data_IF_123814117063
#
_entry.id   IF_123814117063
#
_cell.length_a   1.000
_cell.length_b   1.000
_cell.length_c   1.000
_cell.angle_alpha   90.00
_cell.angle_beta   90.00
_cell.angle_gamma   90.00
#
_symmetry.space_group_name_H-M   'P 1'
#
loop_
_entity.id
_entity.type
_entity.pdbx_description
1 polymer ?
#
# COMPACT_ATOMS: atom_id res chain seq x y z
N UNK A 1 -23.91 -21.42 -12.99
CA UNK A 1 -22.72 -21.28 -13.31
C UNK A 1 -21.81 -20.65 -14.48
N UNK A 2 -22.18 -21.16 -15.54
CA UNK A 2 -22.08 -19.90 -17.08
C UNK A 2 -22.39 -18.87 -17.46
N UNK A 3 -23.04 -18.22 -16.70
CA UNK A 3 -23.57 -16.52 -16.06
C UNK A 3 -21.96 -16.19 -15.30
N UNK A 4 -22.18 -16.83 -14.20
CA UNK A 4 -20.79 -15.98 -13.82
C UNK A 4 -18.90 -16.15 -14.54
N UNK A 5 -19.20 -17.00 -15.00
CA UNK A 5 -17.83 -17.95 -16.25
C UNK A 5 -18.13 -16.60 -17.06
N UNK A 6 -19.19 -16.08 -17.73
CA UNK A 6 -19.24 -15.32 -18.53
C UNK A 6 -18.92 -13.75 -18.43
N UNK A 7 -19.48 -13.76 -17.07
CA UNK A 7 -19.06 -12.16 -16.14
C UNK A 7 -17.69 -12.36 -15.70
N UNK A 8 -16.91 -13.38 -15.17
CA UNK A 8 -15.67 -13.49 -15.60
C UNK A 8 -14.79 -13.04 -16.22
N UNK A 9 -15.23 -13.57 -17.88
CA UNK A 9 -14.33 -13.66 -19.29
C UNK A 9 -14.68 -12.11 -19.30
N UNK A 10 -15.71 -11.11 -19.21
CA UNK A 10 -16.04 -10.15 -19.62
C UNK A 10 -15.27 -8.73 -18.51
N UNK A 11 -15.06 -9.45 -17.17
CA UNK A 11 -14.03 -8.74 -16.56
C UNK A 11 -12.92 -8.78 -17.40
N UNK A 12 -12.25 -10.07 -17.66
CA UNK A 12 -10.78 -10.67 -18.77
C UNK A 12 -10.51 -10.07 -19.56
N UNK A 13 -11.53 -9.46 -20.61
CA UNK A 13 -11.61 -8.70 -21.36
C UNK A 13 -11.08 -7.32 -21.38
N UNK A 14 -12.09 -6.46 -19.95
CA UNK A 14 -11.60 -5.09 -19.71
C UNK A 14 -9.95 -4.95 -18.92
N UNK A 15 -9.77 -5.74 -18.32
CA UNK A 15 -8.33 -6.25 -17.85
C UNK A 15 -7.90 -7.67 -17.38
N UNK A 16 -6.50 -7.77 -17.96
CA UNK A 16 -6.37 -9.24 -18.33
C UNK A 16 -5.59 -9.44 -16.89
N UNK A 17 -5.37 -10.90 -16.81
CA UNK A 17 -4.52 -11.48 -15.40
C UNK A 17 -3.53 -10.77 -15.32
N UNK A 18 -2.00 -10.44 -16.54
CA UNK A 18 -1.03 -9.92 -16.12
C UNK A 18 -1.45 -8.06 -15.82
N UNK A 19 -2.52 -7.87 -16.12
CA UNK A 19 -2.71 -6.33 -15.43
C UNK A 19 -2.86 -6.39 -14.28
N UNK A 20 -4.34 -6.99 -14.36
CA UNK A 20 -4.36 -7.17 -12.60
C UNK A 20 -3.43 -7.88 -11.73
N UNK A 21 -2.33 -8.64 -11.83
CA UNK A 21 -1.32 -9.34 -11.57
C UNK A 21 0.02 -8.21 -11.59
N UNK A 22 -0.09 -6.98 -12.24
CA UNK A 22 0.46 -5.26 -12.20
C UNK A 22 2.02 -5.97 -11.89
N UNK A 23 2.18 -5.51 -10.86
CA UNK A 23 4.02 -6.19 -10.04
C UNK A 23 4.47 -7.59 -10.69
N UNK A 24 3.75 -8.09 -10.69
CA UNK A 24 4.51 -9.71 -11.16
C UNK A 24 4.30 -9.95 -12.72
N UNK A 25 3.49 -9.05 -13.40
CA UNK A 25 3.05 -9.25 -14.62
C UNK A 25 3.78 -7.94 -15.68
N UNK A 26 3.06 -6.94 -15.78
CA UNK A 26 3.89 -5.75 -16.56
C UNK A 26 5.02 -5.43 -15.95
N UNK A 27 5.11 -5.00 -14.55
CA UNK A 27 6.44 -4.32 -14.02
C UNK A 27 7.30 -5.40 -13.68
N UNK A 28 7.37 -6.36 -13.99
CA UNK A 28 8.71 -7.27 -13.17
C UNK A 28 10.05 -7.18 -13.70
N UNK A 29 10.08 -6.82 -14.85
CA UNK A 29 11.10 -6.12 -15.26
C UNK A 29 11.91 -5.03 -14.84
N UNK A 30 10.99 -4.20 -13.97
CA UNK A 30 11.39 -3.13 -13.08
C UNK A 30 11.72 -3.40 -11.50
N UNK A 31 11.56 -5.27 -11.37
CA UNK A 31 11.78 -5.72 -9.95
C UNK A 31 13.08 -6.42 -10.23
N UNK A 32 14.27 -6.37 -10.62
CA UNK A 32 15.56 -7.41 -10.90
C UNK A 32 15.76 -7.90 -9.98
N UNK A 33 15.25 -8.14 -8.31
CA UNK A 33 15.03 -8.96 -7.34
C UNK A 33 14.40 -9.90 -7.24
N UNK A 34 12.88 -9.89 -8.01
CA UNK A 34 12.09 -10.88 -8.04
C UNK A 34 12.41 -11.58 -8.90
N UNK A 35 12.65 -11.29 -10.13
CA UNK A 35 13.50 -11.74 -11.22
C UNK A 35 14.68 -13.20 -10.28
N UNK A 36 15.24 -12.74 -9.30
CA UNK A 36 16.58 -13.69 -8.74
C UNK A 36 15.93 -14.28 -8.16
N UNK A 37 14.35 -14.47 -7.69
CA UNK A 37 14.17 -15.58 -6.68
C UNK A 37 13.69 -17.23 -7.57
N UNK A 38 14.28 -18.20 -7.04
CA UNK A 38 14.21 -19.30 -7.23
C UNK A 38 12.64 -19.86 -7.29
N UNK A 39 12.42 -20.44 -8.74
CA UNK A 39 11.02 -20.82 -8.27
C UNK A 39 10.46 -21.59 -9.09
N UNK A 40 8.94 -22.41 -8.57
CA UNK A 40 9.19 -23.56 -8.83
C UNK A 40 8.94 -23.53 -10.48
N UNK A 41 8.83 -24.70 -11.50
CA UNK A 41 8.97 -24.86 -12.85
C UNK A 41 7.40 -24.72 -12.97
N UNK A 42 6.72 -25.00 -14.28
CA UNK A 42 5.15 -24.80 -14.38
C UNK A 42 4.57 -25.60 -13.66
N UNK A 43 4.91 -26.67 -13.51
CA UNK A 43 4.11 -27.88 -13.07
C UNK A 43 3.94 -27.30 -11.16
N UNK A 44 4.89 -27.20 -10.86
CA UNK A 44 4.77 -26.61 -9.80
C UNK A 44 4.24 -24.88 -9.05
N UNK A 45 3.92 -24.35 -10.38
CA UNK A 45 3.42 -23.05 -10.40
C UNK A 45 1.36 -23.67 -10.22
N UNK A 46 1.13 -24.50 -11.27
CA UNK A 46 -0.12 -25.51 -11.28
C UNK A 46 -0.41 -25.85 -10.23
N UNK A 47 0.37 -26.82 -9.11
CA UNK A 47 0.39 -27.02 -7.82
C UNK A 47 0.13 -25.96 -6.94
N UNK A 48 1.05 -25.19 -6.88
CA UNK A 48 0.35 -23.93 -5.85
C UNK A 48 -0.72 -23.17 -6.58
N UNK A 49 -1.72 -23.19 -7.31
CA UNK A 49 -2.70 -22.59 -7.89
C UNK A 49 -3.70 -23.31 -7.13
N UNK A 50 -3.77 -25.10 -7.56
CA UNK A 50 -4.55 -25.48 -6.43
C UNK A 50 -4.62 -25.76 -5.54
N UNK A 51 -3.27 -25.73 -4.90
CA UNK A 51 -3.43 -25.65 -3.07
C UNK A 51 -3.89 -24.30 -2.97
N UNK A 52 -3.67 -23.13 -3.37
CA UNK A 52 -4.06 -21.94 -3.19
C UNK A 52 -5.64 -21.88 -3.12
N UNK A 53 -6.30 -22.24 -4.45
CA UNK A 53 -8.08 -22.85 -4.40
C UNK A 53 -8.14 -23.79 -3.24
N UNK A 54 -7.77 -24.81 -2.94
CA UNK A 54 -7.66 -25.30 -1.63
C UNK A 54 -8.10 -25.47 -0.87
N UNK A 55 -6.93 -24.45 -0.33
CA UNK A 55 -6.81 -23.69 1.22
C UNK A 55 -7.92 -22.50 0.90
N UNK A 56 -8.10 -21.51 0.34
CA UNK A 56 -8.86 -21.10 0.12
C UNK A 56 -10.92 -21.88 0.15
N UNK A 57 -10.60 -22.80 0.11
CA UNK A 57 -12.06 -23.86 -0.36
C UNK A 57 -12.13 -24.46 1.07
N UNK A 58 -11.02 -24.60 2.23
CA UNK A 58 -10.55 -24.86 3.31
C UNK A 58 -10.72 -23.95 4.15
N UNK A 59 -10.44 -22.71 4.06
CA UNK A 59 -10.46 -21.65 4.82
C UNK A 59 -11.89 -20.99 5.22
N UNK A 60 -12.56 -21.25 3.92
CA UNK A 60 -13.83 -20.97 3.75
C UNK A 60 -15.28 -21.13 4.53
N UNK A 61 -14.80 -21.72 5.96
CA UNK A 61 -15.56 -22.36 6.58
C UNK A 61 -16.65 -21.56 7.21
N UNK A 62 -17.70 -21.24 6.72
CA UNK A 62 -19.00 -20.76 7.82
C UNK A 62 -19.38 -19.53 8.82
N UNK A 63 -20.39 -18.89 7.44
CA UNK A 63 -20.36 -17.79 7.63
C UNK A 63 -21.73 -16.88 7.82
N UNK A 64 -22.03 -15.84 8.31
CA UNK A 64 -23.41 -15.18 8.41
C UNK A 64 -23.42 -13.88 7.05
N UNK A 65 -24.52 -13.82 6.76
CA UNK A 65 -24.79 -13.10 5.12
C UNK A 65 -25.10 -11.24 5.96
N UNK A 66 -24.36 -10.71 4.71
CA UNK A 66 -24.67 -9.36 4.93
C UNK A 66 -26.18 -8.92 5.14
N UNK A 67 -27.14 -8.74 6.20
CA UNK A 67 -28.37 -8.74 6.27
C UNK A 67 -29.07 -7.46 5.40
N UNK A 68 -28.01 -6.49 5.45
CA UNK A 68 -28.75 -4.91 5.30
C UNK A 68 -27.81 -4.59 4.06
N UNK A 69 -28.16 -3.89 3.39
CA UNK A 69 -27.33 -3.21 2.04
C UNK A 69 -26.64 -2.24 2.91
N UNK A 70 -25.27 -2.03 2.93
CA UNK A 70 -24.31 -0.80 3.30
C UNK A 70 -24.05 -0.01 2.50
N UNK A 71 -24.36 1.25 3.16
CA UNK A 71 -23.51 2.53 2.35
C UNK A 71 -22.08 2.05 1.60
N UNK A 72 -21.26 1.77 2.43
CA UNK A 72 -19.83 1.58 2.55
C UNK A 72 -18.84 0.23 2.84
N UNK A 73 -18.81 -0.56 1.53
CA UNK A 73 -17.72 -1.53 1.91
C UNK A 73 -16.53 -1.37 2.04
N UNK A 74 -15.99 -1.68 3.52
CA UNK A 74 -14.28 -1.26 3.88
C UNK A 74 -13.45 -2.63 3.27
N UNK A 75 -12.14 -2.35 2.70
CA UNK A 75 -11.98 -4.06 2.35
C UNK A 75 -9.73 -4.05 2.70
N UNK A 76 -9.52 -4.68 3.65
CA UNK A 76 -8.70 -5.06 3.24
C UNK A 76 -7.85 -6.81 3.28
N UNK A 77 -6.67 -6.69 3.10
CA UNK A 77 -6.37 -8.15 3.19
C UNK A 77 -4.77 -7.84 3.72
N UNK A 78 -4.39 -7.08 4.35
CA UNK A 78 -3.16 -7.03 5.20
C UNK A 78 -3.25 -6.47 6.06
N UNK A 79 -2.76 -6.34 7.12
CA UNK A 79 -2.55 -5.54 8.24
C UNK A 79 -2.44 -4.18 8.13
N UNK A 80 -1.46 -3.90 7.33
CA UNK A 80 -0.88 -2.06 6.60
C UNK A 80 -2.55 -1.95 6.39
N UNK A 81 -3.09 -2.79 5.19
CA UNK A 81 -4.20 -2.01 4.82
C UNK A 81 -5.88 -1.57 6.02
N UNK A 82 -5.67 -2.16 6.71
CA UNK A 82 -6.80 -2.72 8.00
C UNK A 82 -6.12 -1.70 8.78
N UNK A 83 -5.00 -1.44 9.21
CA UNK A 83 -4.88 -0.16 9.84
C UNK A 83 -4.64 1.45 9.73
N UNK A 84 -4.93 1.02 8.24
CA UNK A 84 -5.40 2.52 7.32
C UNK A 84 -6.88 2.70 7.84
N UNK A 85 -7.01 2.07 7.62
CA UNK A 85 -9.00 1.78 7.04
C UNK A 85 -9.58 1.79 8.45
N UNK A 86 -9.08 1.09 9.70
CA UNK A 86 -9.86 1.06 10.40
C UNK A 86 -10.95 1.82 11.61
N UNK A 87 -9.67 2.64 11.85
CA UNK A 87 -9.96 4.68 12.04
C UNK A 87 -11.04 4.91 11.34
N UNK A 88 -10.64 5.13 10.14
CA UNK A 88 -11.97 5.34 8.99
C UNK A 88 -13.36 5.00 9.38
N UNK A 89 -13.25 3.54 9.16
CA UNK A 89 -14.14 2.81 9.34
C UNK A 89 -15.03 3.16 10.63
N UNK A 90 -14.45 3.34 11.93
CA UNK A 90 -15.20 3.25 13.46
C UNK A 90 -15.68 4.82 13.53
N UNK A 91 -14.78 5.75 13.09
CA UNK A 91 -15.15 7.17 12.68
C UNK A 91 -16.94 7.11 11.42
N UNK A 92 -16.39 6.59 10.62
CA UNK A 92 -17.85 6.65 9.75
C UNK A 92 -19.05 6.24 10.51
N UNK A 93 -18.96 4.74 11.15
CA UNK A 93 -19.87 4.34 12.09
C UNK A 93 -20.14 5.13 12.66
N UNK A 94 -19.43 5.76 13.79
CA UNK A 94 -19.97 6.54 15.00
C UNK A 94 -20.35 7.95 14.55
N UNK A 95 -19.93 8.55 13.91
CA UNK A 95 -20.62 9.79 13.67
C UNK A 95 -21.19 10.48 12.49
N UNK A 96 -21.19 9.43 11.46
CA UNK A 96 -22.05 9.93 10.11
C UNK A 96 -22.95 9.38 10.04
N UNK A 97 -23.91 8.39 10.62
CA UNK A 97 -25.11 7.52 10.23
C UNK A 97 -24.95 6.20 9.02
N UNK A 98 -23.88 6.30 8.51
CA UNK A 98 -23.56 5.34 7.37
C UNK A 98 -23.38 3.64 8.01
N UNK A 99 -24.39 2.92 7.30
CA UNK A 99 -24.21 1.67 7.68
C UNK A 99 -22.94 1.31 6.21
N UNK A 100 -21.91 0.91 7.52
CA UNK A 100 -20.73 0.55 6.76
C UNK A 100 -20.52 -0.96 7.31
N UNK A 101 -19.91 -2.01 6.73
CA UNK A 101 -19.28 -3.15 6.73
C UNK A 101 -17.61 -3.54 6.51
N UNK A 102 -17.43 -4.47 6.90
CA UNK A 102 -15.90 -4.26 6.92
C UNK A 102 -15.69 -5.59 6.47
N UNK A 103 -14.77 -5.75 5.68
CA UNK A 103 -14.15 -7.06 4.69
C UNK A 103 -13.05 -7.14 4.90
N UNK A 104 -12.10 -8.37 6.31
CA UNK A 104 -10.82 -8.76 5.59
C UNK A 104 -10.55 -10.19 5.66
N UNK A 105 -9.56 -10.71 4.80
CA UNK A 105 -9.12 -11.79 4.33
C UNK A 105 -8.27 -12.50 5.47
N UNK A 106 -7.85 -11.47 6.04
CA UNK A 106 -6.63 -11.82 6.85
C UNK A 106 -6.63 -11.81 8.37
N UNK A 107 -7.20 -10.39 8.63
CA UNK A 107 -7.16 -9.88 10.14
C UNK A 107 -7.87 -10.37 11.06
N UNK A 108 -8.25 -11.05 12.08
CA UNK A 108 -8.81 -11.67 13.11
C UNK A 108 -9.49 -10.24 14.17
N UNK A 109 -10.45 -9.80 12.53
CA UNK A 109 -11.08 -8.40 13.26
C UNK A 109 -12.61 -9.10 13.33
N UNK A 110 -13.29 -8.67 14.71
CA UNK A 110 -14.30 -9.10 15.35
C UNK A 110 -15.22 -8.04 14.74
N UNK A 111 -16.25 -8.32 13.13
CA UNK A 111 -17.77 -7.96 12.66
C UNK A 111 -16.91 -7.95 11.18
N UNK A 112 -16.11 -9.07 10.70
CA UNK A 112 -16.31 -9.65 9.66
C UNK A 112 -17.49 -10.15 8.68
N UNK A 113 -17.75 -9.42 7.88
CA UNK A 113 -18.84 -10.13 6.43
C UNK A 113 -17.64 -11.17 5.69
N UNK A 114 -18.23 -12.17 5.71
CA UNK A 114 -17.74 -13.37 5.19
C UNK A 114 -18.69 -14.19 4.18
N UNK A 115 -18.29 -14.45 2.81
CA UNK A 115 -19.17 -14.71 2.00
C UNK A 115 -19.20 -16.35 2.23
N UNK A 116 -20.22 -16.95 2.08
CA UNK A 116 -19.99 -18.53 1.94
C UNK A 116 -19.56 -19.29 0.64
N UNK A 117 -18.66 -19.51 0.59
CA UNK A 117 -18.34 -19.71 -0.57
C UNK A 117 -19.06 -21.45 -0.78
N UNK A 118 -19.77 -21.53 -1.93
CA UNK A 118 -20.17 -22.81 -2.33
C UNK A 118 -19.40 -23.57 -3.12
N UNK A 119 -19.54 -24.70 -3.31
CA UNK A 119 -18.77 -25.81 -3.81
C UNK A 119 -18.12 -25.27 -5.07
N UNK A 120 -18.90 -24.46 -6.29
CA UNK A 120 -19.01 -24.42 -7.45
C UNK A 120 -17.84 -22.80 -7.54
N UNK A 121 -17.30 -22.57 -6.13
CA UNK A 121 -16.53 -21.34 -6.13
C UNK A 121 -15.16 -22.03 -6.19
N UNK A 122 -15.12 -23.02 -5.98
CA UNK A 122 -13.63 -23.81 -5.68
C UNK A 122 -13.76 -24.54 -7.74
N UNK A 123 -14.40 -25.16 -8.47
CA UNK A 123 -14.35 -25.57 -9.63
C UNK A 123 -14.40 -24.48 -10.47
N UNK A 124 -14.90 -23.52 -10.15
CA UNK A 124 -15.39 -22.07 -11.10
C UNK A 124 -14.03 -21.40 -11.72
N UNK A 125 -12.99 -20.98 -10.77
CA UNK A 125 -11.84 -20.51 -11.04
C UNK A 125 -10.72 -21.40 -11.77
N UNK A 126 -11.18 -22.80 -11.56
CA UNK A 126 -10.06 -23.39 -12.47
C UNK A 126 -10.40 -23.62 -13.70
N UNK A 127 -12.00 -24.28 -13.95
CA UNK A 127 -12.44 -24.45 -15.09
C UNK A 127 -12.26 -22.89 -16.38
N UNK A 128 -12.14 -21.53 -15.30
CA UNK A 128 -11.97 -20.45 -16.15
C UNK A 128 -9.98 -20.67 -16.67
N UNK A 129 -9.69 -21.12 -15.53
CA UNK A 129 -8.17 -21.15 -15.57
C UNK A 129 -7.80 -21.97 -17.19
N UNK A 130 -8.49 -22.70 -17.17
CA UNK A 130 -8.44 -23.66 -18.72
C UNK A 130 -8.66 -23.18 -19.27
N UNK A 131 -10.10 -22.65 -19.92
CA UNK A 131 -10.40 -21.71 -20.91
C UNK A 131 -9.28 -20.66 -21.16
N UNK A 132 -9.22 -20.12 -20.65
CA UNK A 132 -8.42 -18.83 -20.82
C UNK A 132 -6.42 -19.12 -20.66
N UNK A 133 -6.21 -20.17 -20.41
CA UNK A 133 -4.92 -21.23 -20.51
C UNK A 133 -4.01 -20.25 -21.86
N UNK A 134 -4.69 -20.82 -23.07
CA UNK A 134 -3.67 -20.73 -24.38
C UNK A 134 -3.58 -18.87 -24.44
N UNK A 135 -4.54 -18.20 -23.58
CA UNK A 135 -4.54 -16.58 -23.47
C UNK A 135 -3.16 -15.87 -22.77
N UNK A 136 -3.50 -16.21 -21.74
CA UNK A 136 -2.21 -16.55 -20.57
C UNK A 136 -0.66 -17.02 -21.18
N UNK A 137 -0.59 -17.91 -21.58
CA UNK A 137 0.48 -18.67 -22.27
C UNK A 137 1.04 -17.04 -23.33
N UNK A 138 0.22 -16.97 -24.32
CA UNK A 138 -0.15 -15.87 -25.04
C UNK A 138 0.86 -14.61 -24.30
N UNK A 139 0.14 -14.11 -23.53
CA UNK A 139 0.47 -12.63 -23.34
C UNK A 139 1.88 -13.03 -22.13
N UNK A 140 2.03 -14.03 -21.82
CA UNK A 140 3.43 -14.37 -21.07
C UNK A 140 4.40 -14.28 -21.74
N UNK A 141 4.33 -14.91 -23.12
CA UNK A 141 5.34 -14.87 -23.74
C UNK A 141 5.39 -13.75 -25.05
N UNK A 142 4.47 -12.88 -24.50
CA UNK A 142 5.05 -11.66 -25.39
C UNK A 142 5.26 -10.08 -24.30
N UNK A 143 5.05 -10.67 -23.09
CA UNK A 143 5.68 -9.36 -22.38
C UNK A 143 6.67 -9.77 -21.59
N UNK A 144 6.48 -8.45 -19.87
CA UNK A 144 7.94 -8.81 -19.59
C UNK A 144 7.68 -9.44 -17.99
N UNK A 145 6.13 -10.18 -18.51
CA UNK A 145 5.85 -11.64 -17.55
C UNK A 145 6.88 -12.76 -17.42
N UNK A 146 6.40 -13.53 -16.50
CA UNK A 146 6.99 -14.88 -16.12
C UNK A 146 6.31 -15.68 -15.60
N UNK A 147 6.58 -17.08 -16.06
CA UNK A 147 6.38 -18.18 -15.44
C UNK A 147 6.11 -18.61 -14.39
N UNK A 148 7.18 -17.80 -13.44
CA UNK A 148 7.32 -18.35 -12.48
C UNK A 148 6.36 -17.76 -11.23
N UNK A 149 5.44 -16.65 -12.03
CA UNK A 149 4.37 -16.16 -11.16
C UNK A 149 2.63 -16.38 -11.80
N UNK A 150 2.71 -17.50 -13.00
CA UNK A 150 1.64 -17.91 -13.20
C UNK A 150 0.64 -18.17 -12.09
N UNK A 151 1.24 -18.88 -10.98
CA UNK A 151 0.15 -18.96 -9.71
C UNK A 151 -0.62 -17.58 -9.43
N UNK A 152 0.11 -16.37 -9.42
CA UNK A 152 -0.75 -15.07 -9.28
C UNK A 152 -1.62 -14.74 -10.13
N UNK A 153 -1.20 -15.16 -11.58
CA UNK A 153 -1.98 -14.85 -12.42
C UNK A 153 -3.46 -15.51 -12.57
N UNK A 154 -3.59 -16.69 -11.95
CA UNK A 154 -4.50 -17.45 -11.80
C UNK A 154 -5.15 -17.23 -10.51
N UNK A 155 -4.72 -16.57 -9.63
CA UNK A 155 -5.32 -15.90 -8.31
C UNK A 155 -6.34 -15.37 -8.73
N UNK A 156 -6.30 -14.64 -9.82
CA UNK A 156 -7.53 -13.40 -10.12
C UNK A 156 -8.55 -14.15 -10.45
N UNK A 157 -8.60 -15.47 -10.75
CA UNK A 157 -9.82 -16.23 -11.12
C UNK A 157 -10.77 -16.58 -9.89
N UNK A 158 -10.10 -16.92 -8.66
CA UNK A 158 -10.34 -17.08 -7.68
C UNK A 158 -11.19 -15.70 -7.03
N UNK A 159 -10.43 -14.58 -6.96
CA UNK A 159 -11.05 -13.30 -6.30
C UNK A 159 -11.56 -12.75 -7.20
N UNK A 160 -12.05 -12.63 -8.90
CA UNK A 160 -13.39 -12.29 -9.68
C UNK A 160 -14.29 -12.93 -9.44
N UNK A 161 -14.02 -14.97 -9.14
CA UNK A 161 -15.20 -15.57 -8.94
C UNK A 161 -16.02 -14.88 -7.23
N UNK A 162 -15.16 -15.18 -6.26
CA UNK A 162 -15.51 -14.49 -4.90
C UNK A 162 -16.41 -13.34 -4.95
N UNK A 163 -15.81 -12.20 -5.40
CA UNK A 163 -16.50 -10.69 -5.30
C UNK A 163 -17.69 -10.73 -5.91
N UNK A 164 -17.54 -11.83 -7.57
CA UNK A 164 -19.31 -11.88 -8.42
C UNK A 164 -19.92 -12.33 -7.07
N UNK A 165 -19.43 -13.43 -6.37
CA UNK A 165 -20.62 -13.87 -5.70
C UNK A 165 -20.99 -12.89 -4.12
N UNK A 166 -19.66 -12.35 -3.99
CA UNK A 166 -20.38 -10.69 -3.01
C UNK A 166 -21.25 -9.52 -3.27
N UNK A 167 -21.17 -9.35 -4.95
CA UNK A 167 -22.03 -8.17 -5.42
C UNK A 167 -22.99 -9.04 -6.60
N UNK A 168 -23.33 -10.32 -6.59
CA UNK A 168 -24.22 -10.67 -7.78
C UNK A 168 -25.96 -10.35 -7.34
N UNK A 169 -25.83 -10.10 -5.90
CA UNK A 169 -27.42 -9.77 -5.15
C UNK A 169 -27.19 -8.36 -5.21
N UNK A 170 -28.32 -8.03 -5.95
CA UNK A 170 -28.77 -6.42 -6.57
C UNK A 170 -29.29 -5.65 -4.71
N UNK A 171 -30.12 -6.76 -3.95
CA UNK A 171 -30.30 -6.19 -2.56
C UNK A 171 -29.16 -5.96 -2.08
N UNK A 172 -28.34 -6.23 -1.99
CA UNK A 172 -27.24 -6.18 -0.96
C UNK A 172 -25.77 -5.49 -1.28
N UNK A 173 -25.56 -4.68 -2.39
CA UNK A 173 -24.80 -4.55 -3.44
C UNK A 173 -24.94 -2.98 -2.50
N UNK A 174 -23.21 -2.61 -2.12
CA UNK A 174 -23.05 -1.37 -1.77
C UNK A 174 -22.97 0.19 -2.78
N UNK A 175 -23.22 1.12 -2.24
CA UNK A 175 -22.93 2.46 -3.23
C UNK A 175 -21.19 2.39 -3.15
N UNK A 176 -20.31 2.23 -2.87
CA UNK A 176 -18.89 2.19 -2.19
C UNK A 176 -18.13 1.05 -1.70
N UNK A 177 -17.33 1.08 -2.63
CA UNK A 177 -16.35 -0.13 -1.68
C UNK A 177 -14.93 0.83 -1.54
N UNK A 178 -14.52 1.15 0.03
CA UNK A 178 -13.67 1.79 -0.10
C UNK A 178 -11.85 0.48 0.07
N UNK A 179 -10.90 0.93 -0.30
CA UNK A 179 -9.69 0.11 -0.53
C UNK A 179 -8.33 0.83 0.22
N UNK A 180 -7.40 0.43 0.16
CA UNK A 180 -5.90 0.96 0.23
C UNK A 180 -4.37 0.59 -0.14
N UNK A 181 -5.38 -0.60 -1.21
CA UNK A 181 -4.39 -0.92 -1.99
C UNK A 181 -4.80 -1.06 -3.52
N UNK A 182 -3.71 -1.03 -4.19
CA UNK A 182 -4.02 -0.26 -5.90
C UNK A 182 -3.12 -1.01 -7.01
N UNK A 183 -2.63 -2.17 -6.20
CA UNK A 183 -1.43 -3.21 -7.29
C UNK A 183 -1.54 -4.48 -7.07
N UNK A 184 -1.97 -5.12 -5.52
CA UNK A 184 -2.18 -6.36 -5.59
C UNK A 184 -3.45 -7.20 -6.64
N UNK A 185 -3.08 -8.63 -6.43
CA UNK A 185 -4.28 -8.75 -7.46
C UNK A 185 -5.89 -9.42 -6.96
N UNK A 186 -6.03 -8.71 -5.76
CA UNK A 186 -6.93 -8.81 -4.35
C UNK A 186 -7.84 -7.43 -4.95
N UNK A 187 -7.23 -7.11 -4.77
CA UNK A 187 -8.25 -5.02 -4.52
C UNK A 187 -7.96 -4.96 -6.10
N UNK A 188 -7.03 -5.34 -7.07
CA UNK A 188 -7.43 -5.19 -8.39
C UNK A 188 -8.70 -5.81 -8.86
N UNK A 189 -9.02 -7.20 -8.36
CA UNK A 189 -9.81 -8.01 -9.05
C UNK A 189 -11.04 -7.24 -8.59
N UNK A 190 -11.08 -6.83 -7.32
CA UNK A 190 -12.16 -6.45 -6.20
C UNK A 190 -12.70 -5.07 -6.62
N UNK A 191 -11.78 -4.16 -7.17
CA UNK A 191 -11.94 -2.95 -8.24
C UNK A 191 -12.62 -3.07 -9.29
N UNK A 192 -12.40 -4.09 -10.57
CA UNK A 192 -12.65 -4.86 -11.77
C UNK A 192 -14.18 -4.77 -11.50
N UNK A 193 -14.51 -5.40 -10.53
CA UNK A 193 -15.60 -6.37 -10.18
C UNK A 193 -16.75 -5.00 -10.22
N UNK A 194 -16.37 -4.08 -9.28
CA UNK A 194 -16.86 -2.77 -8.51
C UNK A 194 -17.54 -2.32 -10.43
N UNK A 195 -16.54 -2.04 -11.09
CA UNK A 195 -16.61 -1.46 -12.26
C UNK A 195 -17.97 -1.56 -12.95
N UNK A 196 -17.50 -3.25 -13.47
CA UNK A 196 -18.16 -3.42 -14.34
C UNK A 196 -20.06 -3.57 -13.60
N UNK A 197 -19.93 -3.72 -12.01
CA UNK A 197 -21.08 -4.03 -11.60
C UNK A 197 -21.94 -2.43 -11.79
N UNK A 198 -20.64 -1.29 -11.47
CA UNK A 198 -21.19 0.25 -11.25
C UNK A 198 -21.16 0.81 -9.87
N UNK A 199 -20.56 -0.02 -9.32
CA UNK A 199 -19.99 0.25 -7.93
C UNK A 199 -18.93 1.19 -7.46
N UNK A 200 -19.37 2.34 -7.36
CA UNK A 200 -18.02 3.38 -7.09
C UNK A 200 -17.27 3.01 -6.19
N UNK A 201 -15.99 3.20 -6.46
CA UNK A 201 -14.65 3.05 -5.55
C UNK A 201 -13.69 3.96 -5.06
N UNK A 202 -12.98 3.82 -3.87
CA UNK A 202 -12.59 4.54 -3.52
C UNK A 202 -11.42 4.22 -2.95
N UNK A 203 -10.24 4.89 -2.83
CA UNK A 203 -8.39 4.24 -2.70
C UNK A 203 -8.44 5.18 -1.14
N UNK A 204 -7.67 4.60 -0.29
CA UNK A 204 -6.83 5.59 0.66
C UNK A 204 -5.25 5.52 0.38
N UNK A 205 -4.66 5.83 0.31
CA UNK A 205 -3.31 5.60 0.53
C UNK A 205 -2.51 5.16 2.00
N UNK A 206 -1.66 4.15 1.62
CA UNK A 206 -1.52 3.16 3.17
C UNK A 206 0.47 3.54 3.44
N UNK A 207 1.12 4.00 1.77
CA UNK A 207 2.14 3.58 1.45
C UNK A 207 3.41 4.55 0.98
N UNK A 208 4.09 5.10 1.32
CA UNK A 208 5.06 5.95 0.43
C UNK A 208 4.50 5.00 -1.20
N UNK A 209 4.74 5.89 -2.50
CA UNK A 209 4.46 5.66 -3.44
C UNK A 209 5.43 5.61 -4.65
N UNK A 210 5.46 5.38 -5.68
CA UNK A 210 6.43 5.59 -6.78
C UNK A 210 5.74 5.19 -8.03
N UNK A 211 6.52 5.62 -9.31
CA UNK A 211 6.44 5.57 -10.73
C UNK A 211 6.37 4.35 -10.75
N UNK A 212 7.00 3.57 -10.68
CA UNK A 212 6.42 2.10 -10.89
C UNK A 212 5.39 1.30 -10.54
N UNK A 213 4.44 1.88 -9.68
CA UNK A 213 3.07 1.25 -9.48
C UNK A 213 1.94 1.76 -10.53
N UNK A 214 1.10 0.99 -10.58
CA UNK A 214 0.18 1.44 -11.31
C UNK A 214 -0.73 2.63 -11.55
N UNK A 215 -0.91 3.12 -12.10
CA UNK A 215 -1.98 4.18 -12.24
C UNK A 215 -3.02 4.33 -11.36
N UNK A 216 -4.15 4.90 -10.50
CA UNK A 216 -4.58 4.65 -9.93
C UNK A 216 -5.95 4.89 -11.11
N UNK A 217 -6.77 3.64 -10.74
CA UNK A 217 -8.02 3.27 -11.32
C UNK A 217 -9.56 3.37 -10.07
N UNK A 218 -9.34 4.44 -9.62
CA UNK A 218 -10.24 4.51 -8.70
C UNK A 218 -11.47 5.33 -8.85
N UNK A 219 -12.55 5.66 -8.16
CA UNK A 219 -13.41 6.93 -8.41
C UNK A 219 -12.69 8.32 -7.60
N UNK A 220 -12.46 7.61 -6.56
CA UNK A 220 -12.15 8.78 -5.83
C UNK A 220 -11.15 8.38 -4.84
N UNK A 221 -9.95 9.11 -4.77
CA UNK A 221 -8.40 8.94 -4.09
C UNK A 221 -8.12 9.65 -3.31
N UNK A 222 -7.50 9.51 -1.73
CA UNK A 222 -7.46 10.02 -0.85
C UNK A 222 -5.77 9.91 -0.80
N UNK A 223 -4.96 10.61 -0.95
CA UNK A 223 -3.43 10.73 -0.99
C UNK A 223 -2.72 11.51 0.19
N UNK A 224 -1.82 11.19 0.33
CA UNK A 224 -0.52 11.82 1.49
C UNK A 224 -0.15 13.00 1.27
N UNK A 225 -0.09 13.39 0.37
CA UNK A 225 0.15 14.67 -0.27
C UNK A 225 0.81 14.99 -1.56
N UNK A 226 0.81 16.48 -2.10
CA UNK A 226 1.30 16.58 -3.73
C UNK A 226 2.26 15.44 -4.61
N UNK A 227 3.12 15.17 -4.10
CA UNK A 227 4.32 13.90 -4.02
C UNK A 227 3.59 12.99 -4.58
N UNK A 228 2.56 12.49 -4.05
CA UNK A 228 1.95 11.45 -4.05
C UNK A 228 1.21 11.76 -5.63
N UNK A 229 0.68 12.38 -5.52
CA UNK A 229 -0.82 12.76 -7.39
C UNK A 229 0.57 12.94 -8.52
N UNK A 230 1.65 13.71 -7.90
CA UNK A 230 2.72 14.12 -9.18
C UNK A 230 3.00 12.50 -9.80
N UNK A 231 3.21 11.69 -9.10
CA UNK A 231 3.91 10.29 -8.80
C UNK A 231 2.80 9.49 -9.48
N UNK A 232 1.55 9.74 -9.26
CA UNK A 232 0.85 8.60 -10.44
C UNK A 232 0.36 9.47 -11.53
N UNK A 233 0.27 10.86 -11.53
CA UNK A 233 0.20 11.45 -12.78
C UNK A 233 1.99 11.05 -13.69
N UNK A 234 2.54 10.40 -13.55
CA UNK A 234 3.40 10.31 -14.20
C UNK A 234 3.65 8.79 -14.60
N UNK A 235 2.82 7.98 -13.75
CA UNK A 235 2.82 6.60 -13.99
C UNK A 235 2.79 6.09 -15.64
N UNK A 236 3.48 5.32 -15.82
CA UNK A 236 3.95 4.61 -17.51
C UNK A 236 2.19 4.68 -18.07
N UNK A 237 1.31 3.81 -17.68
CA UNK A 237 0.24 3.56 -17.24
C UNK A 237 -0.42 4.19 -17.57
N UNK A 238 -0.86 5.71 -16.83
CA UNK A 238 -1.68 6.49 -16.75
C UNK A 238 -2.24 7.28 -17.57
N UNK A 239 -1.22 7.47 -18.76
CA UNK A 239 -1.80 7.65 -20.24
C UNK A 239 -2.72 7.09 -21.33
N UNK A 240 -2.69 5.73 -20.34
CA UNK A 240 -3.78 4.57 -21.09
C UNK A 240 -4.54 3.91 -20.78
N UNK A 241 -4.69 4.62 -19.30
CA UNK A 241 -5.63 4.29 -18.50
C UNK A 241 -7.27 4.57 -18.75
N UNK A 242 -8.47 3.58 -19.05
CA UNK A 242 -9.12 4.25 -19.66
C UNK A 242 -10.13 4.77 -18.18
N UNK A 243 -9.66 4.72 -17.23
CA UNK A 243 -10.44 4.91 -15.71
C UNK A 243 -9.34 5.88 -15.25
N UNK A 244 -9.56 6.93 -14.70
CA UNK A 244 -8.92 8.14 -14.12
C UNK A 244 -9.82 9.03 -12.72
N UNK A 245 -9.07 8.88 -11.81
CA UNK A 245 -9.84 9.14 -10.75
C UNK A 245 -10.58 10.66 -11.03
N UNK A 246 -12.18 10.37 -10.67
CA UNK A 246 -12.64 11.61 -10.66
C UNK A 246 -12.29 12.69 -10.14
N UNK A 247 -11.72 12.38 -8.89
CA UNK A 247 -11.27 13.85 -7.40
C UNK A 247 -10.55 13.22 -7.11
N UNK A 248 -9.34 13.54 -6.66
CA UNK A 248 -8.27 13.25 -5.57
C UNK A 248 -8.32 14.44 -4.21
N UNK A 249 -7.84 14.18 -3.10
CA UNK A 249 -8.04 14.95 -1.97
C UNK A 249 -6.75 14.82 -1.29
N UNK A 250 -5.70 15.84 -1.40
CA UNK A 250 -4.57 15.67 -0.17
C UNK A 250 -5.04 15.46 0.97
N UNK A 251 -4.70 14.31 1.95
CA UNK A 251 -5.01 14.30 3.50
C UNK A 251 -4.11 13.75 4.51
N UNK A 252 -2.84 13.84 3.78
CA UNK A 252 -1.68 13.76 4.68
C UNK A 252 -1.60 12.04 4.77
N UNK A 253 -0.64 11.86 5.51
CA UNK A 253 0.26 10.10 5.75
C UNK A 253 -1.36 9.54 6.77
N UNK A 254 -1.48 8.63 6.91
CA UNK A 254 -2.11 7.50 7.82
C UNK A 254 -1.97 6.78 8.78
N UNK A 255 -0.67 6.88 9.02
CA UNK A 255 -0.14 6.56 9.67
C UNK A 255 -0.27 7.39 11.24
N UNK A 256 -0.17 6.44 12.08
CA UNK A 256 -0.60 7.51 13.67
C UNK A 256 1.31 8.03 13.97
N UNK A 257 1.80 9.52 13.34
CA UNK A 257 3.07 9.41 13.92
C UNK A 257 2.89 10.83 14.52
N UNK A 258 2.84 10.63 15.86
CA UNK A 258 3.09 12.37 16.47
C UNK A 258 4.16 12.78 16.81
N UNK A 259 4.48 14.02 16.53
CA UNK A 259 6.20 15.04 16.82
C UNK A 259 6.28 14.53 18.29
N UNK A 260 7.78 14.43 18.33
CA UNK A 260 8.45 14.33 19.11
C UNK A 260 8.68 15.30 20.33
N UNK A 261 8.03 15.19 21.59
CA UNK A 261 8.45 16.62 22.65
C UNK A 261 10.19 16.48 23.14
N UNK A 262 10.65 14.92 22.54
CA UNK A 262 12.09 15.06 22.89
C UNK A 262 12.93 14.26 22.46
N UNK A 263 14.11 14.48 21.50
CA UNK A 263 14.94 13.24 21.10
C UNK A 263 15.67 12.55 22.04
N UNK A 264 15.64 10.93 21.48
CA UNK A 264 16.16 10.50 22.21
C UNK A 264 18.15 10.57 22.08
N UNK A 265 19.07 9.66 22.79
CA UNK A 265 20.31 9.81 22.37
C UNK A 265 20.52 8.73 21.44
N UNK A 266 19.67 7.96 21.06
CA UNK A 266 20.48 6.67 20.00
C UNK A 266 20.62 7.37 18.59
N UNK A 267 21.48 6.70 18.27
CA UNK A 267 21.17 6.83 16.24
C UNK A 267 20.43 5.85 16.50
N UNK A 268 19.25 5.56 15.29
CA UNK A 268 18.29 4.71 15.32
C UNK A 268 19.08 4.14 13.65
N UNK A 269 18.99 3.00 13.53
CA UNK A 269 19.43 2.35 12.43
C UNK A 269 18.22 1.40 11.58
N UNK A 270 17.47 1.95 10.41
CA UNK A 270 16.14 0.86 10.15
C UNK A 270 16.73 -0.14 8.82
N UNK A 271 16.65 -1.19 8.58
CA UNK A 271 16.96 -2.28 7.86
C UNK A 271 16.30 -2.51 7.19
N UNK A 272 16.18 -3.06 6.17
CA UNK A 272 15.09 -3.80 5.32
C UNK A 272 15.56 -5.06 4.51
N UNK A 273 15.51 -5.93 3.42
CA UNK A 273 15.44 -6.78 2.55
C UNK A 273 16.62 -6.31 1.64
N UNK A 274 16.50 -5.29 1.01
CA UNK A 274 17.08 -5.19 -0.02
C UNK A 274 18.52 -4.32 0.50
N UNK A 275 19.40 -4.61 1.93
CA UNK A 275 20.24 -3.78 2.49
C UNK A 275 21.39 -5.15 2.39
N UNK A 276 22.96 -4.58 2.25
CA UNK A 276 23.73 -5.34 2.56
C UNK A 276 24.08 -5.10 4.05
N UNK A 277 24.04 -6.11 4.81
CA UNK A 277 24.55 -6.33 6.17
C UNK A 277 25.48 -6.12 6.74
N UNK A 278 26.23 -6.06 5.59
CA UNK A 278 28.54 -6.11 5.40
C UNK A 278 28.71 -4.29 5.74
N UNK A 279 27.83 -3.48 5.16
CA UNK A 279 27.87 -2.18 5.08
C UNK A 279 26.75 -1.97 6.13
N UNK A 280 25.91 -2.46 6.36
CA UNK A 280 25.56 -2.24 7.87
C UNK A 280 26.09 -2.34 8.94
N UNK A 281 26.90 -3.57 9.14
CA UNK A 281 27.77 -3.98 9.94
C UNK A 281 29.13 -2.52 10.16
N UNK A 282 29.71 -2.49 8.90
CA UNK A 282 30.45 -1.68 8.67
C UNK A 282 30.71 -0.27 9.49
N UNK A 283 28.89 0.24 9.35
CA UNK A 283 28.16 1.59 9.38
C UNK A 283 28.07 1.77 10.90
N UNK A 284 27.59 0.83 11.70
CA UNK A 284 27.51 0.42 13.29
C UNK A 284 28.58 0.60 13.56
N UNK A 285 30.07 -0.03 13.16
CA UNK A 285 31.16 -0.48 13.32
C UNK A 285 31.67 1.17 14.21
N UNK A 286 31.86 1.95 13.08
CA UNK A 286 32.23 3.19 12.57
C UNK A 286 31.51 4.11 14.18
N UNK A 287 29.99 4.33 13.83
CA UNK A 287 29.06 4.26 14.57
C UNK A 287 29.97 4.64 16.07
N UNK A 288 29.90 3.40 16.85
CA UNK A 288 30.10 3.09 17.99
C UNK A 288 31.74 3.81 18.22
N UNK A 289 32.85 3.12 17.16
CA UNK A 289 33.86 3.86 17.73
C UNK A 289 33.67 5.01 17.71
N UNK A 290 32.86 5.93 17.36
CA UNK A 290 32.73 7.25 17.81
C UNK A 290 31.81 7.41 18.89
N UNK A 291 31.75 6.43 19.34
CA UNK A 291 31.07 6.83 20.99
C UNK A 291 29.47 7.21 21.27
N UNK A 292 28.95 6.56 19.87
CA UNK A 292 27.12 6.65 19.56
C UNK A 292 27.15 5.55 19.87
N UNK A 293 25.97 5.93 20.55
CA UNK A 293 24.81 4.27 20.85
C UNK A 293 23.84 4.48 20.04
N UNK A 294 23.54 2.92 19.36
CA UNK A 294 22.90 2.15 17.93
C UNK A 294 21.84 1.84 18.65
N UNK A 295 20.58 2.21 17.78
CA UNK A 295 19.19 1.59 18.18
C UNK A 295 18.76 0.85 17.00
N UNK A 296 19.20 -0.33 16.52
CA UNK A 296 19.02 -1.48 15.20
C UNK A 296 17.49 -1.53 15.20
N UNK A 297 16.53 -1.44 14.13
CA UNK A 297 15.35 -2.04 14.06
C UNK A 297 15.43 -2.66 12.21
N UNK A 298 15.09 -3.82 12.56
CA UNK A 298 14.85 -4.57 10.99
C UNK A 298 13.50 -4.67 11.03
N UNK A 299 13.04 -4.73 9.55
CA UNK A 299 11.81 -4.96 8.85
C UNK A 299 10.99 -6.33 9.55
N UNK A 300 10.16 -5.95 9.91
CA UNK A 300 9.12 -7.02 10.98
C UNK A 300 9.17 -8.38 10.02
N UNK A 301 9.35 -8.77 9.06
CA UNK A 301 9.47 -9.84 8.18
C UNK A 301 10.75 -10.73 8.21
N UNK A 302 11.95 -9.88 8.64
CA UNK A 302 13.45 -10.41 8.45
C UNK A 302 14.08 -10.33 9.88
N UNK A 303 13.19 -10.02 10.82
CA UNK A 303 13.92 -9.75 12.36
C UNK A 303 14.78 -10.78 12.12
N UNK A 304 14.18 -12.24 12.49
CA UNK A 304 14.81 -13.22 13.24
C UNK A 304 16.18 -13.16 11.97
N UNK A 305 16.21 -13.40 11.02
CA UNK A 305 17.49 -13.36 10.11
C UNK A 305 18.03 -12.55 10.17
N UNK A 306 18.44 -10.81 10.43
CA UNK A 306 19.22 -9.51 10.71
C UNK A 306 19.31 -10.79 11.94
N UNK A 307 18.99 -10.60 13.06
CA UNK A 307 19.13 -10.86 14.32
C UNK A 307 19.91 -12.19 14.42
N UNK A 308 19.85 -13.12 13.70
CA UNK A 308 21.16 -14.52 13.54
C UNK A 308 22.27 -13.58 13.12
N UNK A 309 22.04 -13.03 12.50
CA UNK A 309 23.63 -12.17 11.46
C UNK A 309 24.43 -11.30 12.27
N UNK A 310 23.59 -10.55 13.34
CA UNK A 310 24.40 -9.13 13.23
C UNK A 310 24.13 -9.13 15.03
N UNK A 311 23.88 -10.19 15.38
CA UNK A 311 23.69 -10.15 17.60
C UNK A 311 25.07 -10.20 18.08
N UNK A 312 26.03 -10.21 17.57
CA UNK A 312 26.86 -9.99 18.34
C UNK A 312 28.06 -8.32 18.11
N UNK A 313 26.85 -7.63 17.52
CA UNK A 313 27.05 -6.44 17.18
C UNK A 313 26.52 -5.62 18.64
N UNK A 314 27.10 -4.28 18.79
CA UNK A 314 26.95 -3.65 20.33
C UNK A 314 25.99 -2.54 19.74
N UNK A 315 24.62 -3.17 20.11
CA UNK A 315 23.36 -2.45 19.53
C UNK A 315 22.29 -2.72 20.51
N UNK A 316 21.35 -1.36 21.09
CA UNK A 316 20.18 -2.42 21.07
C UNK A 316 19.63 -2.40 20.04
N UNK A 317 18.28 -3.83 20.46
CA UNK A 317 17.62 -3.79 19.39
C UNK A 317 15.91 -3.64 19.56
N UNK A 318 15.70 -2.85 18.34
CA UNK A 318 14.33 -2.29 18.26
C UNK A 318 13.46 -3.65 17.19
N UNK A 319 12.67 -4.45 18.70
CA UNK A 319 11.70 -5.31 17.65
C UNK A 319 10.87 -4.45 16.83
N UNK A 320 10.28 -4.88 15.72
CA UNK A 320 9.24 -3.95 15.40
C UNK A 320 7.90 -4.92 15.49
N UNK A 321 7.24 -6.20 16.35
CA UNK A 321 6.41 -6.77 16.56
C UNK A 321 6.06 -6.01 18.07
N UNK A 322 7.00 -6.04 19.21
CA UNK A 322 6.84 -5.37 20.10
C UNK A 322 6.92 -3.81 20.43
N UNK A 323 7.71 -3.27 19.23
CA UNK A 323 8.06 -1.38 19.81
C UNK A 323 7.25 -0.93 19.01
N UNK A 324 6.47 -0.12 18.84
CA UNK A 324 5.49 0.68 18.05
C UNK A 324 6.66 1.73 17.53
N UNK A 325 6.71 2.21 16.43
CA UNK A 325 7.52 3.13 15.69
C UNK A 325 7.42 4.89 16.36
N UNK A 326 6.65 5.17 16.72
CA UNK A 326 6.94 6.34 18.07
C UNK A 326 7.77 6.06 18.89
N UNK A 327 7.59 4.86 19.93
CA UNK A 327 8.53 4.93 20.48
C UNK A 327 10.02 4.62 19.75
N UNK A 328 10.40 3.63 19.20
CA UNK A 328 11.66 3.64 18.45
C UNK A 328 12.02 5.14 17.82
N UNK A 329 11.43 6.00 17.08
CA UNK A 329 11.38 7.39 17.11
C UNK A 329 11.84 7.90 18.21
N UNK A 330 11.19 8.33 19.37
CA UNK A 330 11.28 9.10 20.46
C UNK A 330 13.03 8.29 21.49
N UNK A 331 12.83 7.53 21.06
CA UNK A 331 14.93 6.61 21.47
C UNK A 331 15.69 7.44 20.72
N UNK A 332 15.40 7.78 19.11
CA UNK A 332 16.25 8.66 18.10
C UNK A 332 16.91 10.04 18.70
N UNK A 333 17.98 10.08 17.99
CA UNK A 333 18.43 11.93 17.77
C UNK A 333 18.17 12.13 16.58
N UNK A 334 18.22 10.95 15.41
CA UNK A 334 18.10 11.06 14.54
C UNK A 334 18.18 9.18 13.66
N UNK A 335 17.29 9.46 12.58
CA UNK A 335 17.23 8.17 11.71
C UNK A 335 18.39 7.77 10.51
N UNK A 336 19.17 6.53 10.36
CA UNK A 336 19.73 6.55 9.24
C UNK A 336 19.35 5.26 8.67
N UNK A 337 18.45 5.30 7.11
CA UNK A 337 18.52 4.12 6.45
C UNK A 337 18.69 4.85 5.18
N UNK A 338 18.63 3.15 4.30
CA UNK A 338 19.05 3.18 2.71
C UNK A 338 17.15 3.55 2.33
N UNK A 339 16.75 3.05 1.44
CA UNK A 339 15.81 2.92 0.50
C UNK A 339 14.16 2.23 1.64
N UNK A 340 14.01 3.36 1.97
CA UNK A 340 12.54 2.89 3.20
C UNK A 340 11.42 3.98 3.43
N UNK A 341 10.43 3.72 2.88
CA UNK A 341 9.13 4.89 3.88
C UNK A 341 9.39 5.21 5.21
N UNK A 342 10.27 4.49 5.67
CA UNK A 342 10.81 5.00 7.32
C UNK A 342 11.50 6.36 7.44
N UNK A 343 11.87 7.06 6.63
CA UNK A 343 12.54 8.36 6.24
C UNK A 343 11.13 9.25 6.58
N UNK A 344 10.05 9.03 5.54
CA UNK A 344 8.98 10.50 6.05
C UNK A 344 8.53 10.30 7.14
N UNK A 345 7.97 8.73 7.91
CA UNK A 345 7.46 8.29 9.31
C UNK A 345 8.47 9.07 10.02
N UNK A 346 9.93 9.11 9.94
CA UNK A 346 10.84 10.01 11.02
C UNK A 346 10.63 11.45 10.95
N UNK A 347 10.73 11.89 9.78
CA UNK A 347 10.46 13.19 9.64
C UNK A 347 9.68 13.60 10.07
N UNK A 348 8.26 13.47 9.63
CA UNK A 348 7.06 13.72 10.56
C UNK A 348 6.92 13.62 11.79
N UNK A 349 7.64 12.78 12.36
CA UNK A 349 7.59 12.59 14.05
C UNK A 349 9.25 14.11 14.57
N UNK A 350 9.60 14.67 13.48
CA UNK A 350 10.68 16.14 13.86
C UNK A 350 11.65 15.23 13.99
N UNK A 351 12.37 14.31 13.54
CA UNK A 351 13.73 13.77 13.55
C UNK A 351 14.35 13.94 12.25
N UNK A 352 15.51 13.80 12.38
CA UNK A 352 16.54 14.44 11.04
C UNK A 352 16.57 12.73 10.57
N UNK A 353 17.06 13.09 9.69
CA UNK A 353 17.17 11.46 8.80
C UNK A 353 17.82 11.48 7.50
N UNK A 354 19.10 10.34 7.77
CA UNK A 354 19.79 10.59 6.51
C UNK A 354 20.29 8.97 5.68
N UNK A 355 20.03 9.84 4.70
CA UNK A 355 20.17 8.62 3.86
C UNK A 355 21.71 7.67 3.61
N UNK A 356 21.48 6.55 3.97
CA UNK A 356 23.20 5.52 4.06
C UNK A 356 22.99 4.69 2.23
N UNK A 357 24.03 4.49 1.97
CA UNK A 357 23.73 3.66 0.82
C UNK A 357 24.30 2.35 1.30
N UNK A 358 23.06 1.68 1.82
CA UNK A 358 23.26 0.26 2.26
C UNK A 358 22.91 -0.74 1.15
N UNK A 359 22.27 -0.33 -0.22
CA UNK A 359 22.29 -1.04 -1.22
C UNK A 359 22.52 -2.39 -1.86
N UNK A 360 22.53 -3.39 -2.07
CA UNK A 360 23.15 -4.43 -2.92
C UNK A 360 23.28 -3.96 -4.46
N UNK A 361 22.43 -3.19 -4.92
CA UNK A 361 21.98 -2.68 -5.72
C UNK A 361 21.37 -1.33 -6.23
N UNK A 362 22.36 -0.53 -7.31
CA UNK A 362 21.78 0.91 -7.16
C UNK A 362 20.27 1.73 -7.99
N UNK A 363 19.90 0.08 -8.40
CA UNK A 363 18.50 0.31 -8.82
C UNK A 363 17.22 1.25 -8.82
N UNK A 364 17.30 1.32 -7.29
CA UNK A 364 16.33 1.43 -6.32
C UNK A 364 16.77 3.18 -5.61
N UNK A 365 18.22 3.33 -6.02
CA UNK A 365 18.46 4.68 -5.27
C UNK A 365 17.48 6.15 -5.22
N UNK A 366 17.28 6.35 -4.65
CA UNK A 366 16.03 7.38 -4.17
C UNK A 366 14.71 7.06 -5.00
N UNK A 367 14.53 5.79 -4.94
CA UNK A 367 12.81 5.53 -5.85
C UNK A 367 11.39 6.07 -5.05
N UNK A 368 11.72 6.47 -3.82
CA UNK A 368 10.81 7.37 -3.13
C UNK A 368 11.03 8.98 -3.40
N UNK A 369 12.73 9.45 -4.56
CA UNK A 369 12.25 11.08 -3.85
C UNK A 369 12.66 11.82 -3.10
N UNK A 370 12.87 10.88 -1.78
CA UNK A 370 13.05 11.78 -0.24
C UNK A 370 14.49 12.22 -0.23
N UNK A 371 15.54 12.14 -1.08
CA UNK A 371 16.73 12.90 -1.11
C UNK A 371 16.75 14.03 -1.93
N UNK A 372 16.26 14.18 -3.62
CA UNK A 372 16.50 14.76 -4.05
C UNK A 372 14.79 15.87 -3.75
N UNK A 373 13.82 15.50 -2.93
CA UNK A 373 12.80 16.79 -2.43
C UNK A 373 13.30 17.21 -1.12
N UNK A 374 14.76 16.51 -0.36
CA UNK A 374 15.29 17.39 0.75
C UNK A 374 14.41 17.15 2.04
N UNK A 375 13.70 15.81 2.13
CA UNK A 375 13.09 15.03 3.15
C UNK A 375 14.26 14.51 3.87
N UNK A 376 15.31 13.92 2.95
CA UNK A 376 16.62 13.09 3.88
C UNK A 376 17.96 13.74 3.26
N UNK A 377 18.92 13.41 3.99
CA UNK A 377 20.29 14.01 3.43
C UNK A 377 21.18 12.52 3.10
N UNK A 378 21.39 12.60 1.57
CA UNK A 378 22.72 11.18 1.46
C UNK A 378 23.71 11.92 2.00
N UNK A 379 24.25 10.97 2.87
CA UNK A 379 25.78 11.27 3.11
C UNK A 379 26.59 9.70 3.37
N UNK A 380 27.81 9.38 3.11
CA UNK A 380 28.89 8.57 3.18
C UNK A 380 29.50 8.80 4.45
N UNK A 381 29.48 9.99 5.20
CA UNK A 381 30.01 10.36 6.73
C UNK A 381 29.26 10.77 7.36
N UNK A 382 28.44 10.01 8.39
CA UNK A 382 27.54 10.22 9.30
C UNK A 382 28.03 11.03 10.42
N UNK A 383 28.65 10.76 10.65
CA UNK A 383 29.78 11.47 12.13
C UNK A 383 29.64 13.00 11.78
N UNK A 384 30.38 13.47 10.50
CA UNK A 384 30.64 14.87 9.86
C UNK A 384 29.10 15.34 10.14
N UNK A 385 28.20 14.91 9.38
CA UNK A 385 26.82 15.18 9.47
C UNK A 385 26.12 15.39 10.68
N UNK A 386 26.52 14.68 11.49
CA UNK A 386 25.82 15.08 13.00
C UNK A 386 26.76 16.51 13.60
N UNK A 387 27.67 16.82 13.79
CA UNK A 387 28.46 17.53 13.92
C UNK A 387 28.23 19.29 13.58
N UNK A 388 27.64 19.03 12.06
CA UNK A 388 27.25 20.00 11.29
C UNK A 388 25.82 20.35 11.56
N UNK A 389 25.03 19.76 12.36
CA UNK A 389 23.60 19.59 13.13
C UNK A 389 22.64 20.93 11.87
N UNK A 390 22.60 20.06 10.29
CA UNK A 390 22.36 21.21 9.51
C UNK A 390 20.78 21.19 9.22
N UNK A 391 20.25 19.77 9.49
CA UNK A 391 18.54 19.69 9.11
C UNK A 391 17.74 19.32 10.25
N UNK A 392 18.29 20.38 11.30
CA UNK A 392 17.01 21.00 12.18
C UNK A 392 16.64 22.11 11.84
N UNK A 393 15.38 22.24 11.27
CA UNK A 393 14.17 23.61 11.23
C UNK A 393 14.80 24.26 9.83
N UNK A 394 15.63 23.30 8.88
CA UNK A 394 15.31 24.29 6.97
C UNK A 394 13.65 23.97 6.93
N UNK A 395 13.22 25.51 6.74
CA UNK A 395 11.92 25.86 5.81
C UNK A 395 12.33 25.00 4.62
N UNK A 396 12.88 25.01 4.19
CA UNK A 396 13.09 23.83 3.18
C UNK A 396 12.54 22.52 2.71
N UNK A 397 13.20 21.74 4.44
CA UNK A 397 13.07 20.37 4.64
C UNK A 397 11.16 20.32 5.15
N UNK A 398 10.81 21.52 5.50
CA UNK A 398 9.33 21.56 6.13
C UNK A 398 8.14 21.15 4.69
N UNK A 399 9.13 22.29 3.76
CA UNK A 399 7.94 22.23 2.52
C UNK A 399 7.70 21.13 1.87
N UNK A 400 9.11 20.27 2.18
CA UNK A 400 9.44 19.06 1.55
C UNK A 400 8.76 17.98 1.99
N UNK A 401 8.76 17.61 3.44
CA UNK A 401 7.94 16.86 4.18
C UNK A 401 6.21 17.02 3.81
N UNK A 402 5.66 18.81 3.67
CA UNK A 402 4.46 18.79 3.61
C UNK A 402 3.73 18.47 1.90
N UNK A 403 4.87 18.56 0.79
CA UNK A 403 4.98 17.91 0.23
C UNK A 403 4.16 16.31 -0.22
N UNK A 404 5.13 15.73 1.06
CA UNK A 404 4.78 14.35 1.28
C UNK A 404 3.45 13.90 2.10
N UNK A 405 2.91 14.84 2.94
CA UNK A 405 1.59 14.68 3.84
C UNK A 405 1.27 16.22 3.89
N UNK A 406 0.18 16.23 3.20
CA UNK A 406 -0.38 17.63 3.22
C UNK A 406 -0.68 18.49 4.59
N UNK A 407 -1.10 17.43 5.23
CA UNK A 407 -1.64 17.69 7.00
C UNK A 407 -0.14 18.04 7.69
N UNK A 408 0.50 18.08 6.70
CA UNK A 408 2.17 18.71 7.90
C UNK A 408 2.37 19.78 8.39
N UNK A 409 2.26 20.33 9.99
CA UNK A 409 1.97 21.25 10.48
C UNK A 409 1.02 22.33 10.11
N UNK A 410 0.00 21.82 9.68
CA UNK A 410 -1.76 22.14 9.80
C UNK A 410 -2.67 21.79 11.33
N UNK A 411 -3.29 22.11 11.50
CA UNK A 411 -4.07 21.37 12.61
C UNK A 411 -5.02 20.34 12.54
N UNK A 412 -4.72 19.85 11.49
CA UNK A 412 -4.78 18.38 10.96
C UNK A 412 -3.89 17.23 11.13
N UNK A 413 -2.78 17.56 10.58
CA UNK A 413 -1.84 16.35 11.59
C UNK A 413 -2.35 15.60 12.83
N UNK A 414 -2.21 13.99 12.44
CA UNK A 414 -2.48 13.45 13.21
C UNK A 414 -4.45 13.23 13.00
N UNK A 415 -4.66 14.02 12.57
CA UNK A 415 -6.25 13.75 12.13
C UNK A 415 -6.80 13.32 10.47
N UNK A 416 -5.87 13.25 9.93
CA UNK A 416 -5.94 12.53 8.68
C UNK A 416 -7.21 11.89 8.66
N UNK A 417 -7.47 10.82 8.97
CA UNK A 417 -8.30 9.75 9.14
C UNK A 417 -10.25 10.66 9.41
N UNK A 418 -9.90 11.47 10.50
CA UNK A 418 -10.95 12.15 10.80
C UNK A 418 -11.66 13.16 9.14
N UNK A 419 -10.38 13.78 8.85
CA UNK A 419 -10.85 14.31 7.35
C UNK A 419 -11.08 13.53 6.27
N UNK A 420 -10.51 12.12 6.33
CA UNK A 420 -11.16 11.33 5.00
C UNK A 420 -12.07 10.52 5.38
N UNK A 421 -12.62 10.59 6.84
CA UNK A 421 -14.45 9.99 7.02
C UNK A 421 -14.91 11.66 6.90
N UNK A 422 -14.52 12.82 7.23
CA UNK A 422 -15.69 13.99 6.48
C UNK A 422 -15.80 13.73 5.04
N UNK A 423 -15.21 13.58 4.63
CA UNK A 423 -14.92 13.72 2.91
C UNK A 423 -15.89 12.50 2.30
N UNK A 424 -15.45 11.48 2.64
CA UNK A 424 -16.28 9.93 2.39
C UNK A 424 -18.01 10.34 2.78
N UNK A 425 -18.36 10.93 4.20
CA UNK A 425 -19.39 11.13 4.50
C UNK A 425 -20.25 12.29 3.38
N UNK A 426 -19.61 13.25 3.10
CA UNK A 426 -20.07 14.55 1.85
C UNK A 426 -20.10 13.76 0.63
N UNK A 427 -19.23 12.76 0.03
CA UNK A 427 -19.22 12.19 -1.13
C UNK A 427 -20.41 11.17 -1.01
N UNK A 428 -20.61 10.24 -0.56
CA UNK A 428 -21.99 9.45 -0.15
C UNK A 428 -23.21 10.36 -0.05
N UNK A 429 -23.03 11.36 1.09
CA UNK A 429 -24.71 12.20 0.84
C UNK A 429 -24.96 13.37 -0.20
N UNK A 430 -24.35 12.88 -1.31
CA UNK A 430 -23.97 13.92 -2.45
C UNK A 430 -23.88 15.61 -2.00
N UNK A 431 -23.47 15.83 -0.98
CA UNK A 431 -23.55 16.98 -0.67
C UNK A 431 -22.03 18.47 -1.48
N UNK A 432 -22.61 18.98 -2.28
CA UNK A 432 -21.70 19.88 -3.09
C UNK A 432 -20.29 19.80 -2.70
N UNK A 433 -20.13 18.47 -3.24
CA UNK A 433 -18.04 18.42 -3.52
C UNK A 433 -18.30 19.40 -4.69
N UNK A 434 -18.57 20.95 -4.78
CA UNK A 434 -18.23 21.67 -5.99
C UNK A 434 -17.35 21.03 -6.53
N UNK A 435 -17.39 21.08 -7.89
CA UNK A 435 -15.72 20.86 -9.03
C UNK A 435 -14.45 22.16 -9.01
N UNK A 436 -14.82 23.36 -8.89
CA UNK A 436 -14.11 24.50 -9.41
C UNK A 436 -14.20 25.55 -8.24
N UNK A 437 -13.66 24.76 -7.20
CA UNK A 437 -12.52 25.41 -6.50
C UNK A 437 -12.24 24.45 -5.47
N UNK A 438 -10.69 24.35 -5.39
CA UNK A 438 -10.06 23.81 -3.87
C UNK A 438 -10.52 24.37 -3.00
N UNK A 439 -11.74 24.22 -1.88
CA UNK A 439 -12.28 24.48 -1.02
C UNK A 439 -11.68 23.90 -0.33
N UNK A 440 -10.52 24.35 0.17
CA UNK A 440 -9.92 24.42 1.07
C UNK A 440 -11.27 24.21 2.26
N UNK A 441 -10.97 23.07 3.00
CA UNK A 441 -11.93 22.51 4.34
C UNK A 441 -10.69 22.77 5.20
N UNK A 442 -10.50 23.98 5.71
CA UNK A 442 -9.15 24.55 5.96
C UNK A 442 -8.11 23.41 5.96
N UNK A 443 -7.02 24.39 5.30
CA UNK A 443 -5.98 23.59 4.96
C UNK A 443 -5.83 22.45 3.62
N UNK A 444 -7.23 22.08 3.62
CA UNK A 444 -6.88 20.50 2.47
C UNK A 444 -7.20 21.41 0.91
N UNK A 445 -5.78 20.49 0.55
CA UNK A 445 -6.09 20.61 -1.45
C UNK A 445 -7.02 20.07 -2.13
N UNK A 446 -8.10 20.24 -1.87
CA UNK A 446 -8.86 19.89 -3.13
C UNK A 446 -8.39 19.59 -4.84
N UNK A 447 -8.08 18.68 -5.42
CA UNK A 447 -8.19 18.95 -6.85
C UNK A 447 -8.83 18.21 -7.78
N UNK A 448 -9.56 18.95 -8.26
CA UNK A 448 -10.42 18.58 -9.15
C UNK A 448 -10.28 18.75 -10.37
N UNK A 449 -8.86 18.91 -10.82
CA UNK A 449 -8.51 19.05 -12.16
C UNK A 449 -7.81 17.61 -12.80
N UNK A 450 -8.95 16.98 -12.68
CA UNK A 450 -8.75 15.84 -13.60
C UNK A 450 -9.99 16.30 -14.96
N UNK A 451 -9.19 17.37 -15.78
CA UNK A 451 -10.10 18.14 -16.28
C UNK A 451 -10.07 16.62 -18.17
N UNK A 452 -11.37 16.05 -17.74
CA UNK A 452 -11.56 15.57 -19.13
C UNK A 452 -12.39 16.44 -19.65
N UNK A 453 -11.92 16.64 -20.66
CA UNK A 453 -12.82 17.77 -21.66
C UNK A 453 -13.67 16.06 -21.85
N UNK A 454 -14.97 16.66 -21.49
CA UNK A 454 -16.39 15.78 -22.17
C UNK A 454 -16.92 15.65 -23.67
#
# INVERSE_FOLDING_TARGET
MLQKIKFIMSCLERESEIELSYIDGISLSDFPHKKKLKRFGFIGNIFQFLLFNLKYFIDSKSFKSIKNKPDIIFFSSTHNQYSSLITIYKELCSNHNLACNYYSVNTKVKNEVINRVKLNSYFGPILVSLLRFKRVVKSINSSSASWNFYSNYCKSYTYLWMYNDLFENIDTRPNFVLMSNDHNVENTSLRLVCEVYGIKTMYVQHASISSLLPSLKFDYVFLDGQKALDVYLKCKTFARSKHKPKQAFLTGQQKNIYPLTKKGSFIGIAINELDDLKRVKDCISNLNSSNFKVLLRPHPEHYNKVYSQLKDLSVVWSNPQSMPLSDFFSMCKALICCESSIHIEAALAGLPTYYYDFLIDSVYYDYYGFINSGVSVETTNIIEEFEKDKLNEEKSRNEAIKNYSASYLTTYQNKEKIIVAKLINDIVNCKNVRSNTVSVINDIEVHSDFECDF
#
